data_IF_881089986474
#
_entry.id   IF_881089986474
#
_cell.length_a   1.000
_cell.length_b   1.000
_cell.length_c   1.000
_cell.angle_alpha   90.00
_cell.angle_beta   90.00
_cell.angle_gamma   90.00
#
_symmetry.space_group_name_H-M   'P 1'
#
loop_
_entity.id
_entity.type
_entity.pdbx_description
1 polymer ?
#
# COMPACT_ATOMS: atom_id res chain seq x y z
N UNK A 1 30.74 3.29 0.53
CA UNK A 1 29.45 2.74 0.51
C UNK A 1 28.88 3.78 -1.14
N UNK A 2 28.68 3.47 -2.22
CA UNK A 2 28.17 4.05 -3.31
C UNK A 2 26.78 4.92 -2.64
N UNK A 3 26.51 6.28 -2.94
CA UNK A 3 25.48 7.12 -2.53
C UNK A 3 23.70 6.08 -2.77
N UNK A 4 23.13 6.36 -2.13
CA UNK A 4 21.41 5.89 -1.93
C UNK A 4 20.81 6.45 -2.95
N UNK A 5 20.47 5.71 -4.37
CA UNK A 5 19.54 5.82 -5.11
C UNK A 5 18.25 6.27 -4.25
N UNK A 6 17.87 7.50 -4.67
CA UNK A 6 16.34 7.67 -4.01
C UNK A 6 15.19 6.58 -4.48
N UNK A 7 14.51 5.55 -3.50
CA UNK A 7 14.03 4.92 -4.32
C UNK A 7 12.79 5.22 -4.79
N UNK A 8 11.97 4.99 -5.78
CA UNK A 8 11.34 5.56 -6.02
C UNK A 8 10.14 4.97 -6.03
N UNK A 9 8.29 4.97 -5.44
CA UNK A 9 7.78 4.69 -4.75
C UNK A 9 6.61 4.80 -5.64
N UNK A 10 5.84 3.97 -5.92
CA UNK A 10 4.73 3.86 -6.71
C UNK A 10 3.72 3.21 -6.22
N UNK A 11 2.27 4.00 -6.57
CA UNK A 11 0.86 4.03 -5.62
C UNK A 11 0.08 3.04 -6.56
N UNK A 12 -0.06 1.63 -6.58
CA UNK A 12 -0.88 1.35 -7.47
C UNK A 12 -2.50 0.94 -6.78
N UNK A 13 -3.19 1.55 -7.67
CA UNK A 13 -4.57 1.05 -6.74
C UNK A 13 -5.42 0.25 -7.88
N UNK A 14 -6.37 -0.60 -7.61
CA UNK A 14 -6.55 -1.63 -8.54
C UNK A 14 -7.91 -0.81 -9.67
N UNK A 15 -7.44 -1.02 -10.65
CA UNK A 15 -8.20 -0.36 -11.71
C UNK A 15 -9.88 -0.80 -11.91
N UNK A 16 -10.33 -1.27 -11.15
CA UNK A 16 -11.93 -1.74 -11.17
C UNK A 16 -12.68 -0.52 -10.38
N UNK A 17 -13.49 0.52 -11.48
CA UNK A 17 -14.01 1.20 -11.30
C UNK A 17 -15.41 1.15 -9.67
N UNK A 18 -15.47 2.28 -9.57
CA UNK A 18 -16.61 2.02 -7.78
C UNK A 18 -17.33 1.67 -8.12
N UNK A 19 -17.77 1.48 -9.29
CA UNK A 19 -19.29 1.38 -9.77
C UNK A 19 -19.40 -0.32 -10.07
N UNK A 20 -18.42 -1.01 -10.72
CA UNK A 20 -18.37 -2.41 -11.42
C UNK A 20 -18.28 -4.03 -10.69
N UNK A 21 -17.88 -3.41 -9.09
CA UNK A 21 -16.89 -4.65 -8.26
C UNK A 21 -18.59 -5.34 -8.04
N UNK A 22 -18.30 -7.02 -8.64
CA UNK A 22 -19.43 -7.96 -8.29
C UNK A 22 -18.60 -8.56 -7.18
N UNK A 23 -19.48 -9.07 -6.05
CA UNK A 23 -19.08 -9.55 -5.06
C UNK A 23 -18.89 -11.04 -5.35
N UNK A 24 -17.73 -11.87 -4.70
CA UNK A 24 -17.28 -13.43 -4.83
C UNK A 24 -18.29 -14.12 -4.49
N UNK A 25 -18.80 -14.74 -5.02
CA UNK A 25 -19.85 -15.76 -5.02
C UNK A 25 -19.10 -16.81 -4.22
N UNK A 26 -19.92 -17.06 -2.78
CA UNK A 26 -19.43 -18.24 -2.14
C UNK A 26 -19.11 -19.98 -2.80
N UNK A 27 -18.12 -19.84 -3.61
CA UNK A 27 -17.62 -21.29 -3.71
C UNK A 27 -16.49 -21.51 -3.08
N UNK A 28 -16.65 -22.44 -1.90
CA UNK A 28 -15.79 -23.02 -0.95
C UNK A 28 -14.86 -23.89 -2.20
N UNK A 29 -13.17 -23.46 -2.09
CA UNK A 29 -12.42 -24.58 -2.39
C UNK A 29 -11.95 -25.14 -1.40
N UNK A 30 -11.95 -26.52 -0.67
CA UNK A 30 -11.35 -27.49 0.13
C UNK A 30 -10.34 -27.79 -0.80
N UNK A 31 -8.88 -27.60 -0.13
CA UNK A 31 -7.79 -27.96 -0.30
C UNK A 31 -7.58 -29.60 0.45
N UNK A 32 -7.54 -30.68 -0.99
CA UNK A 32 -7.39 -31.82 -0.50
C UNK A 32 -5.63 -32.29 -0.42
N UNK A 33 -5.41 -32.81 0.46
CA UNK A 33 -4.10 -33.03 0.81
C UNK A 33 -4.04 -34.50 -0.07
N UNK A 34 -3.34 -34.78 0.00
CA UNK A 34 -2.63 -36.06 -1.83
C UNK A 34 -2.49 -37.53 -0.29
N UNK A 35 -3.12 -38.38 -0.15
CA UNK A 35 -2.83 -39.34 0.64
C UNK A 35 -3.04 -40.71 -0.17
N UNK A 36 -1.74 -41.47 -0.95
CA UNK A 36 -1.51 -42.65 -0.86
C UNK A 36 -1.80 -43.25 -2.05
N UNK A 37 -1.33 -44.37 -2.78
CA UNK A 37 -1.84 -45.13 -3.62
C UNK A 37 -2.60 -46.51 -2.97
N UNK A 38 -3.47 -47.20 -4.17
CA UNK A 38 -3.91 -48.40 -4.04
C UNK A 38 -4.36 -49.18 -5.37
N UNK A 39 -3.58 -50.22 -5.61
CA UNK A 39 -3.35 -51.13 -6.98
C UNK A 39 -5.34 -51.42 -6.72
N UNK A 40 -5.96 -52.02 -7.81
CA UNK A 40 -6.89 -52.66 -8.35
C UNK A 40 -7.20 -53.08 -9.82
N UNK A 41 -7.47 -53.80 -10.46
CA UNK A 41 -7.42 -54.37 -11.64
C UNK A 41 -8.66 -53.65 -12.56
N UNK A 42 -8.76 -53.95 -14.12
CA UNK A 42 -9.20 -53.64 -15.07
C UNK A 42 -10.68 -54.26 -15.11
N UNK A 43 -11.36 -53.10 -15.74
CA UNK A 43 -12.62 -53.61 -16.38
C UNK A 43 -13.38 -52.91 -17.55
N UNK A 44 -13.20 -53.49 -18.80
CA UNK A 44 -13.58 -52.92 -19.95
C UNK A 44 -14.71 -52.38 -20.42
N UNK A 45 -15.05 -51.46 -20.23
CA UNK A 45 -16.91 -50.61 -20.74
C UNK A 45 -16.97 -49.66 -21.81
N UNK A 46 -16.94 -49.38 -22.51
CA UNK A 46 -17.54 -48.57 -23.42
C UNK A 46 -17.43 -47.09 -23.84
N UNK A 47 -16.48 -46.27 -24.58
CA UNK A 47 -16.32 -44.49 -24.98
C UNK A 47 -17.21 -44.35 -25.27
N UNK A 48 -17.96 -43.88 -24.31
CA UNK A 48 -19.00 -42.47 -23.97
C UNK A 48 -17.95 -40.61 -24.30
N UNK A 49 -18.11 -40.45 -25.36
CA UNK A 49 -17.51 -38.74 -25.62
C UNK A 49 -16.99 -38.27 -24.13
N UNK A 50 -16.00 -37.62 -23.99
CA UNK A 50 -15.59 -37.80 -22.80
C UNK A 50 -15.56 -35.74 -23.31
N UNK A 51 -16.50 -34.99 -22.37
CA UNK A 51 -16.49 -33.49 -22.69
C UNK A 51 -15.56 -33.30 -22.24
N UNK A 52 -14.35 -32.22 -23.32
CA UNK A 52 -13.20 -31.89 -22.85
C UNK A 52 -13.26 -31.29 -21.10
N UNK A 53 -12.72 -31.46 -20.49
CA UNK A 53 -12.71 -31.39 -18.80
C UNK A 53 -12.75 -29.86 -19.02
N UNK A 54 -13.14 -29.07 -18.68
CA UNK A 54 -13.23 -27.59 -18.67
C UNK A 54 -11.82 -27.29 -18.08
N UNK A 55 -11.30 -26.53 -19.18
CA UNK A 55 -9.97 -25.80 -18.85
C UNK A 55 -9.62 -25.04 -17.55
N UNK A 56 -9.80 -25.54 -16.86
CA UNK A 56 -9.93 -23.93 -15.48
C UNK A 56 -9.09 -22.92 -16.53
N UNK A 57 -9.36 -21.58 -16.34
CA UNK A 57 -8.91 -20.71 -16.44
C UNK A 57 -7.65 -20.49 -16.24
N UNK A 58 -6.63 -20.44 -17.44
CA UNK A 58 -4.95 -20.56 -16.59
C UNK A 58 -4.67 -18.89 -16.13
N UNK A 59 -4.38 -19.63 -14.61
CA UNK A 59 -4.28 -18.25 -13.86
C UNK A 59 -2.79 -17.73 -13.82
N UNK A 60 -3.54 -16.13 -14.22
CA UNK A 60 -2.20 -15.20 -14.62
C UNK A 60 -1.23 -15.50 -13.96
N UNK A 61 0.30 -15.49 -14.19
CA UNK A 61 1.72 -15.42 -13.69
C UNK A 61 1.70 -14.68 -12.52
N UNK A 62 1.10 -13.86 -12.18
CA UNK A 62 1.20 -12.21 -11.09
C UNK A 62 0.25 -12.60 -10.50
N UNK A 63 -1.11 -13.30 -10.68
CA UNK A 63 -2.45 -12.93 -9.98
C UNK A 63 -2.60 -12.73 -8.97
N UNK A 64 -1.33 -13.71 -8.13
CA UNK A 64 -1.73 -13.91 -6.57
C UNK A 64 -0.50 -13.50 -5.75
N UNK A 65 -0.39 -12.29 -6.64
CA UNK A 65 0.88 -11.19 -5.70
C UNK A 65 0.49 -10.37 -5.01
N UNK A 66 -1.25 -9.78 -5.28
CA UNK A 66 -1.47 -8.56 -4.75
C UNK A 66 -1.78 -9.71 -2.99
N UNK A 67 -2.20 -10.91 -3.52
CA UNK A 67 -2.52 -11.31 -2.07
C UNK A 67 -1.48 -11.86 -1.13
N UNK A 68 -0.35 -12.00 -1.82
CA UNK A 68 1.01 -11.82 -1.02
C UNK A 68 1.64 -10.60 0.01
N UNK A 69 1.22 -10.07 -0.09
CA UNK A 69 1.21 -8.71 0.28
C UNK A 69 0.49 -8.89 1.30
N UNK A 70 0.84 -8.42 2.41
CA UNK A 70 0.03 -8.04 3.89
C UNK A 70 -0.36 -6.59 3.99
N UNK A 71 -1.81 -6.62 4.09
CA UNK A 71 -2.50 -5.48 4.50
C UNK A 71 -2.26 -5.01 5.46
N UNK A 72 -1.22 -4.32 6.20
CA UNK A 72 -0.60 -3.51 6.93
C UNK A 72 -1.02 -2.46 7.08
N UNK A 73 -0.89 -1.88 7.99
CA UNK A 73 -2.39 -0.87 8.93
C UNK A 73 -4.05 -0.93 8.50
N UNK A 74 -3.98 -2.70 8.02
CA UNK A 74 -5.76 -3.08 8.36
C UNK A 74 -6.10 -3.77 8.98
N UNK A 75 -6.93 -3.07 9.98
CA UNK A 75 -7.52 -3.92 11.14
C UNK A 75 -7.79 -5.20 10.73
N UNK A 76 -7.34 -6.32 12.08
CA UNK A 76 -7.80 -7.54 11.86
C UNK A 76 -8.99 -8.12 11.54
N UNK A 77 -9.70 -7.32 11.93
CA UNK A 77 -11.29 -7.70 11.65
C UNK A 77 -11.91 -7.82 10.28
N UNK A 78 -11.12 -6.65 9.44
CA UNK A 78 -11.42 -6.38 7.94
C UNK A 78 -10.99 -7.22 6.95
N UNK A 79 -9.78 -7.58 7.34
CA UNK A 79 -8.47 -7.97 6.32
C UNK A 79 -9.35 -9.24 5.31
N UNK A 80 -10.43 -9.83 6.42
CA UNK A 80 -10.99 -10.92 5.37
C UNK A 80 -12.22 -9.98 4.48
N UNK A 81 -12.98 -9.06 4.82
CA UNK A 81 -13.47 -8.38 3.78
C UNK A 81 -13.21 -7.65 2.72
N UNK A 82 -11.59 -7.33 2.42
CA UNK A 82 -10.86 -7.63 1.49
C UNK A 82 -11.66 -8.76 0.46
N UNK A 83 -11.32 -9.92 0.87
CA UNK A 83 -11.52 -11.29 -0.34
C UNK A 83 -12.90 -10.74 -0.58
N UNK A 84 -13.70 -10.01 -0.35
CA UNK A 84 -14.83 -9.70 -0.79
C UNK A 84 -15.35 -9.74 -2.19
N UNK A 85 -14.75 -9.33 -2.81
CA UNK A 85 -14.06 -8.97 -4.03
C UNK A 85 -13.31 -9.09 -4.71
N UNK A 86 -13.37 -9.40 -6.15
CA UNK A 86 -12.83 -9.89 -7.20
C UNK A 86 -11.74 -8.73 -7.49
N UNK A 87 -10.76 -8.37 -6.80
CA UNK A 87 -9.90 -7.23 -7.06
C UNK A 87 -8.92 -7.50 -8.58
N UNK A 88 -8.87 -6.56 -9.44
CA UNK A 88 -8.05 -7.06 -10.07
C UNK A 88 -6.84 -5.94 -10.36
N UNK A 89 -5.66 -6.21 -10.15
CA UNK A 89 -4.20 -5.73 -10.18
C UNK A 89 -3.22 -5.85 -11.55
N UNK A 90 -4.11 -5.52 -12.97
CA UNK A 90 -3.43 -6.04 -14.03
C UNK A 90 -2.20 -4.62 -14.50
N UNK A 91 -2.84 -3.72 -13.56
CA UNK A 91 -1.71 -2.52 -13.80
C UNK A 91 -0.48 -3.08 -12.81
N UNK A 92 -0.31 -3.79 -12.36
CA UNK A 92 0.64 -3.92 -11.68
C UNK A 92 1.44 -5.14 -11.95
N UNK A 93 0.63 -6.20 -12.25
CA UNK A 93 2.01 -7.38 -13.49
C UNK A 93 1.83 -7.13 -14.92
N UNK A 94 1.34 -5.77 -15.44
CA UNK A 94 2.07 -5.09 -16.73
C UNK A 94 3.21 -4.16 -16.29
N UNK A 95 3.20 -3.72 -15.05
CA UNK A 95 4.61 -2.72 -14.83
C UNK A 95 5.59 -3.98 -14.67
N UNK A 96 5.01 -5.01 -14.05
CA UNK A 96 6.81 -6.02 -13.66
C UNK A 96 6.97 -7.06 -14.65
N UNK A 97 5.88 -7.03 -15.50
CA UNK A 97 6.31 -8.05 -17.08
C UNK A 97 7.08 -7.61 -18.26
N UNK A 98 7.52 -8.24 -19.28
CA UNK A 98 8.73 -7.44 -20.18
C UNK A 98 7.94 -6.19 -20.77
N UNK A 99 8.90 -4.78 -20.72
CA UNK A 99 8.78 -3.52 -21.50
C UNK A 99 7.81 -2.92 -20.13
N UNK A 100 7.12 -3.11 -18.97
CA UNK A 100 6.81 -2.61 -17.92
C UNK A 100 8.29 -1.86 -17.19
N UNK A 101 7.18 -0.55 -16.51
CA UNK A 101 8.29 0.39 -15.56
C UNK A 101 9.34 -0.58 -14.76
N UNK A 102 8.78 -1.48 -13.99
CA UNK A 102 9.37 -2.34 -12.77
C UNK A 102 10.44 -3.41 -13.07
N UNK A 103 10.21 -3.96 -14.85
CA UNK A 103 10.89 -5.29 -15.08
C UNK A 103 12.26 -4.84 -14.80
N UNK A 104 13.09 -5.98 -14.49
CA UNK A 104 14.70 -6.12 -14.33
C UNK A 104 14.84 -5.57 -13.24
N UNK A 105 14.11 -5.31 -12.26
CA UNK A 105 13.99 -4.10 -10.99
C UNK A 105 13.95 -4.84 -9.97
N UNK A 106 14.73 -4.87 -8.77
CA UNK A 106 14.43 -5.12 -7.40
C UNK A 106 13.34 -4.40 -6.65
N UNK A 107 11.68 -5.05 -6.67
CA UNK A 107 10.53 -4.38 -6.18
C UNK A 107 10.28 -5.03 -4.57
N UNK A 108 9.74 -3.98 -3.79
CA UNK A 108 9.27 -4.71 -2.52
C UNK A 108 7.99 -3.83 -2.34
N UNK A 109 7.09 -4.98 -2.38
CA UNK A 109 5.55 -4.75 -1.74
C UNK A 109 4.94 -4.98 -0.50
N UNK A 110 4.22 -3.69 -0.82
CA UNK A 110 3.65 -3.76 0.74
C UNK A 110 1.95 -3.64 0.40
N UNK A 111 0.83 -4.17 0.89
CA UNK A 111 -0.44 -4.17 0.98
C UNK A 111 -0.99 -2.67 2.07
N UNK A 112 -1.85 -1.86 1.84
CA UNK A 112 -3.12 -0.94 2.70
C UNK A 112 -4.36 -1.13 2.33
N UNK A 113 -5.23 -0.68 2.80
CA UNK A 113 -6.73 -0.93 2.74
C UNK A 113 -7.14 0.92 2.74
N UNK A 114 -7.75 1.20 1.67
CA UNK A 114 -8.41 2.14 2.24
C UNK A 114 -10.27 2.18 2.15
N UNK A 115 -10.97 2.61 3.17
CA UNK A 115 -12.25 2.09 3.17
C UNK A 115 -13.18 3.11 2.85
N UNK A 116 -13.92 2.25 1.76
CA UNK A 116 -14.68 3.76 1.33
C UNK A 116 -16.38 3.41 1.19
N UNK A 117 -17.25 4.08 1.15
CA UNK A 117 -18.60 3.87 1.46
C UNK A 117 -19.35 3.55 -0.22
N UNK A 118 -19.46 2.33 -0.54
CA UNK A 118 -20.09 2.10 -2.18
C UNK A 118 -21.16 1.45 -1.74
N UNK A 119 -21.83 1.66 -3.28
CA UNK A 119 -23.10 1.30 -3.42
C UNK A 119 -22.93 -0.81 -4.21
N UNK A 120 -23.24 -1.36 -3.71
CA UNK A 120 -22.53 -3.00 -4.12
C UNK A 120 -24.08 -3.37 -3.96
N UNK A 121 -24.50 -3.92 -5.32
CA UNK A 121 -25.69 -4.58 -5.25
C UNK A 121 -27.15 -3.97 -4.77
N UNK A 122 -27.20 -2.62 -4.97
CA UNK A 122 -28.25 -1.80 -4.22
C UNK A 122 -28.18 -1.57 -3.11
N UNK A 123 -27.43 -1.79 -2.04
CA UNK A 123 -26.74 -1.35 -0.42
C UNK A 123 -26.08 -1.04 0.11
N UNK A 124 -25.56 -0.14 0.64
CA UNK A 124 -24.68 1.08 0.93
C UNK A 124 -23.82 -0.06 1.77
N UNK A 125 -22.81 0.23 1.32
CA UNK A 125 -21.44 -0.97 2.04
C UNK A 125 -19.77 -0.27 2.28
N UNK A 126 -19.59 -0.22 3.75
CA UNK A 126 -18.59 -0.15 3.78
C UNK A 126 -17.66 -1.26 2.77
N UNK A 127 -16.65 -0.53 1.81
CA UNK A 127 -15.63 -1.56 1.15
C UNK A 127 -14.59 -1.23 1.34
N UNK A 128 -13.55 -1.92 1.81
CA UNK A 128 -11.86 -1.94 1.99
C UNK A 128 -10.98 -2.21 0.82
N UNK A 129 -10.92 -0.76 -0.11
CA UNK A 129 -10.38 -1.36 -1.27
C UNK A 129 -8.59 -1.28 -0.82
N UNK A 130 -8.09 -2.56 -1.76
CA UNK A 130 -6.99 -2.84 -0.90
C UNK A 130 -6.09 -1.76 -2.27
N UNK A 131 -5.11 -1.31 -1.85
CA UNK A 131 -4.28 -0.53 -2.62
C UNK A 131 -2.45 -1.34 -2.30
N UNK A 132 -1.80 -1.07 -3.39
CA UNK A 132 -0.68 -2.08 -3.45
C UNK A 132 0.43 -0.78 -3.86
N UNK A 133 1.40 -0.96 -2.89
CA UNK A 133 2.47 0.09 -3.35
C UNK A 133 3.84 -0.67 -4.06
N UNK A 134 4.10 -0.48 -4.73
CA UNK A 134 5.64 -0.94 -5.51
C UNK A 134 6.69 -0.06 -5.41
N UNK A 135 7.92 -0.36 -4.47
CA UNK A 135 8.84 0.44 -4.30
C UNK A 135 10.21 -0.57 -5.11
N UNK A 136 10.79 0.64 -6.03
CA UNK A 136 11.72 0.11 -6.90
C UNK A 136 12.85 0.84 -5.67
N UNK A 137 13.78 -0.51 -5.61
CA UNK A 137 14.94 -0.38 -4.88
C UNK A 137 15.84 -1.04 -4.82
N UNK A 138 17.09 -0.91 -4.96
CA UNK A 138 18.30 -1.97 -5.32
C UNK A 138 18.40 -2.69 -3.60
N UNK A 139 18.24 -2.35 -3.00
CA UNK A 139 18.35 -2.61 -1.46
C UNK A 139 17.15 -2.78 -0.72
N UNK A 140 17.16 -3.57 0.29
CA UNK A 140 15.63 -4.22 1.69
C UNK A 140 15.46 -2.78 1.69
N UNK A 141 14.40 -2.29 2.21
CA UNK A 141 14.04 -0.97 2.93
C UNK A 141 14.17 -1.69 4.15
N UNK A 142 13.89 -0.74 4.99
CA UNK A 142 14.13 -0.64 6.80
C UNK A 142 13.16 -1.74 6.98
N UNK A 143 13.89 -2.52 8.16
CA UNK A 143 13.69 -3.61 9.02
C UNK A 143 12.35 -3.34 10.11
N UNK A 144 12.33 -1.96 9.95
CA UNK A 144 11.60 -1.46 11.38
C UNK A 144 10.23 -0.81 10.50
N UNK A 145 8.63 -0.90 11.45
CA UNK A 145 7.79 -0.10 11.02
C UNK A 145 7.50 1.25 12.38
N UNK A 146 6.61 1.75 11.72
CA UNK A 146 5.90 2.87 12.23
C UNK A 146 4.92 2.34 13.44
N UNK A 147 4.56 3.01 14.35
CA UNK A 147 3.33 2.78 15.00
C UNK A 147 2.87 4.49 15.16
N UNK A 148 1.81 4.78 14.27
CA UNK A 148 1.07 6.43 13.95
C UNK A 148 0.10 6.11 14.77
N UNK A 149 -0.23 6.45 15.77
CA UNK A 149 -1.41 7.07 16.57
C UNK A 149 -1.59 8.03 16.36
N UNK A 150 -3.10 8.42 16.01
CA UNK A 150 -3.69 9.52 15.60
C UNK A 150 -3.71 10.47 17.01
N UNK A 151 -3.69 10.18 18.25
CA UNK A 151 -3.63 10.80 19.60
C UNK A 151 -2.43 11.26 19.88
N UNK A 152 -1.43 10.67 19.36
CA UNK A 152 0.20 10.60 20.05
C UNK A 152 0.78 11.79 19.49
N UNK A 153 1.59 12.68 19.64
CA UNK A 153 2.49 13.52 18.82
C UNK A 153 3.74 12.58 18.60
N UNK A 154 4.10 11.98 18.97
CA UNK A 154 5.38 10.54 18.80
C UNK A 154 5.11 9.71 18.09
N UNK A 155 5.55 8.77 16.94
CA UNK A 155 6.02 7.70 16.89
C UNK A 155 6.50 6.95 17.27
N UNK A 156 5.99 5.90 17.20
CA UNK A 156 6.61 4.87 17.45
C UNK A 156 7.24 4.27 17.14
N UNK A 157 8.42 3.50 16.71
CA UNK A 157 9.38 2.74 15.95
C UNK A 157 9.48 1.37 16.41
N UNK A 158 9.30 0.24 15.67
CA UNK A 158 9.76 -1.21 15.94
C UNK A 158 10.27 -2.19 15.08
N UNK A 159 11.07 -2.54 15.32
CA UNK A 159 11.79 -3.30 14.33
C UNK A 159 10.66 -4.49 14.21
N UNK A 160 10.41 -4.70 12.70
CA UNK A 160 9.44 -5.97 11.85
C UNK A 160 9.45 -7.09 12.76
N UNK A 161 10.52 -7.83 12.97
CA UNK A 161 10.37 -8.67 14.05
C UNK A 161 9.48 -8.81 15.27
N UNK A 162 9.40 -7.68 16.02
CA UNK A 162 8.67 -8.08 16.74
C UNK A 162 7.06 -8.02 16.42
N UNK A 163 6.64 -7.23 15.51
CA UNK A 163 5.27 -7.13 14.92
C UNK A 163 5.42 -8.79 14.10
N UNK A 164 6.14 -9.83 14.21
CA UNK A 164 6.18 -10.95 13.35
C UNK A 164 6.45 -11.01 11.82
N UNK A 165 6.66 -9.74 11.05
CA UNK A 165 6.80 -8.95 10.38
C UNK A 165 7.93 -9.69 9.34
N UNK A 166 8.18 -9.44 8.16
CA UNK A 166 9.24 -9.60 7.46
C UNK A 166 9.42 -9.29 5.97
N UNK A 167 10.61 -8.87 5.04
CA UNK A 167 9.73 -8.70 3.39
C UNK A 167 10.48 -10.50 3.28
N UNK A 168 9.52 -10.90 2.47
CA UNK A 168 9.89 -12.18 1.58
C UNK A 168 9.85 -12.39 0.61
N UNK A 169 10.79 -13.51 -0.29
CA UNK A 169 10.70 -13.09 -1.62
C UNK A 169 9.43 -13.53 -1.82
N UNK A 170 8.66 -13.50 -3.37
CA UNK A 170 7.95 -13.58 -4.32
C UNK A 170 8.35 -14.18 -5.52
N UNK A 171 7.81 -15.26 -5.47
CA UNK A 171 8.34 -16.17 -6.77
C UNK A 171 7.15 -16.31 -8.04
N UNK A 172 6.91 -15.87 -8.83
CA UNK A 172 5.85 -15.75 -10.00
C UNK A 172 5.77 -17.60 -10.06
N UNK A 173 4.28 -17.80 -10.65
CA UNK A 173 3.56 -18.89 -10.52
C UNK A 173 4.68 -19.67 -11.78
N UNK A 174 4.86 -19.20 -13.12
CA UNK A 174 5.69 -19.57 -14.40
C UNK A 174 6.87 -20.41 -13.52
N UNK A 175 7.77 -19.40 -12.30
CA UNK A 175 8.91 -19.52 -11.86
C UNK A 175 9.00 -20.65 -10.38
N UNK A 176 7.98 -20.77 -10.23
CA UNK A 176 8.13 -21.52 -8.98
C UNK A 176 9.23 -22.84 -8.60
N UNK A 177 9.85 -23.16 -9.84
CA UNK A 177 11.10 -24.55 -9.69
C UNK A 177 12.54 -23.26 -9.81
N UNK A 178 12.47 -22.06 -10.12
CA UNK A 178 13.44 -21.20 -10.08
C UNK A 178 14.08 -20.31 -8.76
N UNK A 179 15.47 -20.27 -8.72
CA UNK A 179 15.75 -19.70 -7.80
C UNK A 179 15.50 -17.95 -7.61
N UNK A 180 15.21 -17.33 -6.58
CA UNK A 180 14.91 -16.04 -7.02
C UNK A 180 16.39 -14.94 -7.26
N UNK A 181 17.49 -15.86 -7.37
CA UNK A 181 18.77 -14.81 -7.80
C UNK A 181 18.76 -15.21 -9.13
N UNK A 182 18.15 -16.49 -9.69
CA UNK A 182 17.77 -16.02 -11.45
C UNK A 182 16.78 -15.13 -12.13
N UNK A 183 16.02 -14.98 -11.24
CA UNK A 183 15.01 -14.25 -11.95
C UNK A 183 14.78 -12.79 -12.54
N UNK A 184 14.74 -12.09 -13.48
CA UNK A 184 14.91 -11.17 -14.18
C UNK A 184 13.88 -9.94 -12.76
N UNK A 185 13.06 -10.10 -12.61
CA UNK A 185 12.87 -8.90 -11.74
C UNK A 185 12.37 -10.13 -10.27
N UNK A 186 12.91 -9.08 -9.27
CA UNK A 186 12.98 -9.70 -8.27
C UNK A 186 11.96 -8.89 -7.24
N UNK A 187 11.32 -9.66 -6.75
CA UNK A 187 10.10 -9.43 -5.88
C UNK A 187 9.88 -9.43 -4.45
N UNK A 188 9.82 -8.70 -3.68
CA UNK A 188 9.76 -9.38 -2.31
C UNK A 188 8.41 -8.73 -1.84
N UNK A 189 7.74 -9.19 -1.37
CA UNK A 189 6.09 -8.75 -0.37
C UNK A 189 6.34 -8.68 0.93
N UNK A 190 6.17 -7.46 1.89
CA UNK A 190 5.76 -7.73 3.45
C UNK A 190 4.92 -8.96 3.44
N UNK A 191 5.27 -9.79 4.50
CA UNK A 191 4.53 -10.70 4.75
C UNK A 191 4.76 -10.80 6.33
N UNK A 192 3.47 -10.99 6.93
CA UNK A 192 2.90 -10.89 8.54
C UNK A 192 2.78 -12.40 8.83
N UNK A 193 3.13 -13.51 9.97
CA UNK A 193 3.54 -14.45 10.76
C UNK A 193 2.55 -14.99 11.46
N UNK A 194 1.99 -13.52 11.92
CA UNK A 194 1.10 -13.56 13.00
C UNK A 194 -0.57 -13.96 12.62
N UNK A 195 -1.14 -15.37 13.33
CA UNK A 195 -1.93 -15.78 13.26
C UNK A 195 -3.66 -15.32 13.52
N UNK A 196 -4.59 -15.02 12.97
CA UNK A 196 -5.94 -14.21 13.80
C UNK A 196 -5.97 -14.92 14.85
N UNK A 197 -5.95 -16.43 14.77
CA UNK A 197 -6.32 -16.98 16.25
C UNK A 197 -5.28 -16.64 17.26
N UNK A 198 -4.09 -16.25 16.92
CA UNK A 198 -2.97 -15.92 18.03
C UNK A 198 -3.34 -14.99 18.97
N UNK A 199 -3.75 -13.77 17.44
CA UNK A 199 -4.27 -12.53 19.02
C UNK A 199 -4.90 -12.83 19.82
N UNK A 200 -5.85 -13.65 20.10
CA UNK A 200 -6.66 -13.67 21.42
C UNK A 200 -5.88 -13.55 22.51
N UNK A 201 -4.67 -14.03 22.21
CA UNK A 201 -3.83 -14.18 23.60
C UNK A 201 -2.89 -12.93 24.00
N UNK A 202 -3.15 -12.10 23.04
CA UNK A 202 -2.48 -10.86 22.90
C UNK A 202 -3.17 -9.88 23.78
N UNK A 203 -2.22 -8.78 24.61
CA UNK A 203 -3.16 -7.70 24.95
C UNK A 203 -3.40 -6.91 24.32
N UNK A 204 -4.54 -6.24 24.35
CA UNK A 204 -4.95 -5.20 22.93
C UNK A 204 -4.23 -4.05 22.79
N UNK A 205 -3.39 -3.73 23.27
CA UNK A 205 -2.49 -2.84 23.10
C UNK A 205 -1.52 -3.40 22.05
N UNK A 206 -1.41 -4.43 22.29
CA UNK A 206 -0.40 -5.05 21.26
C UNK A 206 -1.49 -5.39 20.07
N UNK A 207 -2.39 -5.76 20.09
CA UNK A 207 -3.40 -5.81 18.94
C UNK A 207 -3.66 -4.83 18.18
N UNK A 208 -3.29 -3.44 18.73
CA UNK A 208 -3.99 -2.16 18.20
C UNK A 208 -2.41 -1.76 17.73
N UNK A 209 -1.26 -2.34 17.75
CA UNK A 209 -0.43 -1.66 17.27
C UNK A 209 -0.28 -2.75 15.71
N UNK A 210 -1.04 -3.65 15.49
CA UNK A 210 -0.90 -4.20 13.93
C UNK A 210 -1.77 -3.23 12.97
N UNK A 211 -3.26 -2.54 14.02
CA UNK A 211 -4.25 -1.27 13.18
C UNK A 211 -3.50 -0.88 12.60
N UNK A 212 -2.16 0.48 13.46
CA UNK A 212 -1.92 1.45 12.71
C UNK A 212 -0.25 1.36 12.71
N UNK A 213 0.39 -0.04 12.49
CA UNK A 213 1.64 -0.33 11.57
C UNK A 213 1.44 0.40 10.43
N UNK A 214 3.05 0.90 9.99
CA UNK A 214 3.23 1.36 8.52
C UNK A 214 4.12 1.08 8.17
N UNK A 215 5.20 0.18 7.15
CA UNK A 215 6.35 0.32 6.99
C UNK A 215 7.02 1.66 6.99
N UNK A 216 8.13 1.41 8.10
CA UNK A 216 9.10 2.80 8.50
C UNK A 216 10.30 3.07 7.20
N UNK A 217 10.07 3.65 6.36
CA UNK A 217 10.42 4.17 5.53
C UNK A 217 11.24 5.41 5.98
N UNK A 218 12.12 5.17 6.39
CA UNK A 218 13.55 6.24 6.50
C UNK A 218 13.55 7.38 5.73
N UNK A 219 13.01 8.44 6.15
CA UNK A 219 12.89 9.69 4.58
C UNK A 219 14.07 9.81 4.73
N UNK A 220 14.98 9.79 3.47
CA UNK A 220 16.49 10.19 3.12
C UNK A 220 16.72 11.61 3.42
N UNK A 221 15.01 12.43 3.47
CA UNK A 221 15.10 13.87 4.21
C UNK A 221 15.33 13.50 6.01
N UNK A 222 15.92 13.65 6.55
CA UNK A 222 16.42 14.21 7.85
C UNK A 222 15.00 14.86 8.63
N UNK A 223 14.48 14.59 9.47
CA UNK A 223 13.04 15.57 10.42
C UNK A 223 14.02 16.48 10.80
N UNK A 224 15.08 16.54 10.67
CA UNK A 224 15.93 18.12 10.88
C UNK A 224 16.05 19.30 9.72
N UNK A 225 15.33 18.71 8.76
CA UNK A 225 15.14 19.36 7.86
C UNK A 225 13.35 19.84 7.85
N UNK A 226 13.15 20.45 9.15
CA UNK A 226 11.80 21.63 8.66
C UNK A 226 12.09 22.37 7.59
N UNK A 227 11.88 22.25 6.40
CA UNK A 227 12.09 23.25 4.99
C UNK A 227 11.38 24.38 5.76
N UNK A 228 12.11 25.10 7.14
CA UNK A 228 11.27 26.66 7.20
C UNK A 228 10.44 27.12 6.23
N UNK A 229 9.51 27.19 5.24
CA UNK A 229 8.72 27.70 4.60
C UNK A 229 8.10 29.38 5.08
N UNK A 230 8.47 29.39 5.96
CA UNK A 230 8.19 30.96 6.49
C UNK A 230 9.11 32.05 6.28
N UNK A 231 8.78 32.91 5.28
CA UNK A 231 9.52 34.30 4.88
C UNK A 231 8.74 35.49 5.78
N UNK A 232 10.24 36.20 5.78
CA UNK A 232 9.75 37.11 6.41
C UNK A 232 9.81 38.63 5.15
N UNK A 233 8.56 38.72 4.91
CA UNK A 233 8.35 40.17 4.15
C UNK A 233 8.88 41.28 4.93
N UNK A 234 9.73 42.16 4.17
CA UNK A 234 10.02 43.50 4.47
C UNK A 234 9.28 44.66 3.50
N UNK A 235 7.89 45.05 3.71
CA UNK A 235 7.72 45.93 3.09
C UNK A 235 8.13 47.44 3.37
N UNK A 236 8.51 48.19 1.87
CA UNK A 236 9.23 49.61 2.48
C UNK A 236 8.45 50.73 2.65
N UNK A 237 7.83 50.54 3.64
CA UNK A 237 6.83 52.24 4.14
C UNK A 237 7.96 52.97 5.28
N UNK A 238 7.65 53.90 5.71
CA UNK A 238 8.06 54.55 6.54
C UNK A 238 7.35 54.43 8.24
N UNK A 239 7.26 53.63 9.08
CA UNK A 239 8.14 52.52 9.25
C UNK A 239 8.13 51.10 8.68
N UNK A 240 9.19 50.41 8.34
CA UNK A 240 9.02 49.14 7.44
C UNK A 240 7.89 48.33 7.83
N UNK A 241 7.22 47.84 7.77
CA UNK A 241 6.40 46.46 7.62
C UNK A 241 7.30 44.96 7.63
N UNK A 242 7.39 44.40 9.16
CA UNK A 242 7.92 43.08 8.85
C UNK A 242 7.22 42.03 8.82
N UNK A 243 6.71 41.04 8.12
CA UNK A 243 5.43 40.43 8.45
C UNK A 243 6.33 38.32 8.04
N UNK A 244 6.18 37.68 9.05
CA UNK A 244 6.13 36.48 8.47
C UNK A 244 5.03 35.79 7.26
N UNK A 245 5.32 35.26 6.09
CA UNK A 245 4.58 34.78 5.39
C UNK A 245 4.98 32.96 5.20
N UNK A 246 4.17 31.95 5.20
CA UNK A 246 4.45 30.56 5.21
C UNK A 246 3.80 30.52 4.04
N UNK A 247 4.92 30.18 2.34
CA UNK A 247 4.50 30.11 0.66
C UNK A 247 3.73 28.78 0.93
N UNK A 248 4.01 27.78 2.11
CA UNK A 248 2.89 26.27 1.68
C UNK A 248 1.26 26.53 2.32
N UNK A 249 1.11 27.58 3.54
CA UNK A 249 0.26 27.11 4.41
C UNK A 249 -0.86 28.99 4.09
N UNK A 250 0.11 29.47 4.20
CA UNK A 250 -1.18 30.76 3.85
C UNK A 250 -1.25 31.28 2.71
N UNK A 251 -2.28 31.40 2.24
CA UNK A 251 -2.92 31.86 0.96
C UNK A 251 -2.84 34.00 0.73
N UNK A 252 -1.90 34.47 -0.02
CA UNK A 252 -1.68 35.47 -0.20
C UNK A 252 -2.62 36.16 -0.46
N UNK A 253 -4.14 36.10 -1.55
CA UNK A 253 -5.02 37.00 -0.56
C UNK A 253 -5.96 37.52 0.47
N UNK A 254 -6.13 35.96 1.38
CA UNK A 254 -6.15 36.17 2.85
C UNK A 254 -5.20 37.10 3.31
N UNK A 255 -4.03 36.70 3.12
CA UNK A 255 -3.14 36.94 4.32
C UNK A 255 -2.71 38.67 4.21
N UNK A 256 -3.10 39.12 3.06
CA UNK A 256 -3.29 40.98 2.53
C UNK A 256 -4.20 41.06 3.42
N UNK A 257 -5.33 40.78 3.09
CA UNK A 257 -7.00 41.14 4.00
C UNK A 257 -6.47 41.07 5.46
N UNK A 258 -5.88 40.07 5.85
CA UNK A 258 -6.19 39.77 7.55
C UNK A 258 -4.97 41.25 7.82
N UNK A 259 -3.97 41.28 7.42
CA UNK A 259 -2.66 42.58 7.75
C UNK A 259 -3.36 44.23 7.27
N UNK A 260 -4.71 44.19 6.45
CA UNK A 260 -5.33 45.07 6.45
C UNK A 260 -6.22 45.53 8.11
N UNK A 261 -7.22 44.60 7.77
CA UNK A 261 -7.78 44.05 9.15
C UNK A 261 -6.98 44.64 10.32
N UNK A 262 -5.94 43.86 10.76
CA UNK A 262 -5.37 44.43 11.92
C UNK A 262 -4.70 45.48 12.03
N UNK A 263 -5.18 46.94 10.86
CA UNK A 263 -4.44 47.85 10.98
C UNK A 263 -3.01 47.95 11.09
N UNK A 264 -2.16 46.70 10.14
CA UNK A 264 -0.68 46.70 10.19
C UNK A 264 -0.28 46.84 8.82
N UNK A 265 -1.95 46.88 7.66
CA UNK A 265 -1.07 47.23 5.99
C UNK A 265 -2.41 48.41 5.87
N UNK A 266 -1.97 49.68 5.59
CA UNK A 266 -2.74 50.86 5.12
C UNK A 266 -3.72 49.82 3.81
N UNK A 267 -5.41 50.60 3.95
CA UNK A 267 -6.36 50.38 2.96
C UNK A 267 -5.49 50.82 1.61
N UNK A 268 -5.10 51.98 1.18
CA UNK A 268 -4.22 52.43 0.78
C UNK A 268 -3.26 51.46 -0.35
N UNK A 269 -2.56 50.55 0.68
CA UNK A 269 -1.34 49.79 -0.01
C UNK A 269 -1.65 48.12 -0.48
N UNK A 270 -2.74 48.09 -0.11
CA UNK A 270 -3.50 46.99 -0.41
C UNK A 270 -3.31 45.76 -1.66
N UNK A 271 -3.26 47.01 -2.70
CA UNK A 271 -3.32 46.64 -4.28
C UNK A 271 -1.67 46.55 -4.65
N UNK A 272 -0.88 47.49 -3.24
CA UNK A 272 0.42 47.43 -3.53
C UNK A 272 1.78 46.12 -3.22
N UNK A 273 0.71 46.18 -2.19
CA UNK A 273 1.55 44.42 -1.57
C UNK A 273 1.52 43.61 -2.00
N UNK A 274 1.91 43.23 -3.08
CA UNK A 274 2.03 42.26 -4.47
C UNK A 274 3.08 41.27 -4.24
N UNK A 275 2.88 40.04 -3.57
CA UNK A 275 4.27 39.42 -3.30
C UNK A 275 4.42 38.29 -4.70
#
# INVERSE_FOLDING_TARGET
>A
CPAPCPPAAFQLESNAGAQEQEARGRGGRRLEQDGEAGAGEAGDGQAGDAAAPERFAERRNLEDLWLSAFPIGTEWGNIDKIKEFNWNFQNLEKALEEGGELYGKTVYLFANTEPQQLHVNGEQKMVFVPTVVAVDCPCAPSDKVGINYVQRAYEEILPMRAMKMSWVPYVPLEDRLSRIEGLKTKIFTLHCSQRRSALKHLKTERVKKFDYCMPYYMSLISPEEDHDTTVDIIYPLEPPIVCPFDWEMDNYEEFTDDLVKAEELPEDEKENFKV
#
